data_IF_507643010460
#
_entry.id   IF_507643010460
#
_cell.length_a   1.000
_cell.length_b   1.000
_cell.length_c   1.000
_cell.angle_alpha   90.00
_cell.angle_beta   90.00
_cell.angle_gamma   90.00
#
_symmetry.space_group_name_H-M   'P 1'
#
loop_
_entity.id
_entity.type
_entity.pdbx_description
1 polymer ?
#
# COMPACT_ATOMS: atom_id res chain seq x y z
N UNK A 1 -0.91 8.92 -14.03
CA UNK A 1 -0.34 8.25 -12.87
C UNK A 1 0.70 7.50 -13.37
N UNK A 2 0.08 6.17 -14.15
CA UNK A 2 0.95 5.31 -14.69
C UNK A 2 2.21 5.49 -15.85
N UNK A 3 1.57 6.45 -15.98
CA UNK A 3 2.72 7.02 -16.94
C UNK A 3 4.14 8.15 -16.03
N UNK A 4 3.53 8.74 -15.14
CA UNK A 4 3.82 9.83 -14.43
C UNK A 4 4.73 9.04 -13.23
N UNK A 5 4.55 7.81 -13.00
CA UNK A 5 4.85 6.64 -11.81
C UNK A 5 5.98 5.81 -12.63
N UNK A 6 6.63 6.20 -13.98
CA UNK A 6 7.20 4.91 -14.36
C UNK A 6 7.42 3.53 -14.05
N UNK A 7 6.44 3.09 -13.13
CA UNK A 7 6.25 1.56 -12.74
C UNK A 7 6.23 0.69 -14.16
N UNK A 8 6.93 -0.38 -13.96
CA UNK A 8 7.27 -1.36 -14.51
C UNK A 8 6.38 -2.78 -14.58
N UNK A 9 6.04 -2.85 -13.35
CA UNK A 9 4.85 -3.78 -13.31
C UNK A 9 3.40 -3.09 -12.74
N UNK A 10 2.14 -4.05 -13.58
CA UNK A 10 1.04 -3.37 -13.05
C UNK A 10 0.38 -4.77 -12.28
N UNK A 11 -0.34 -4.57 -10.94
CA UNK A 11 -0.63 -6.06 -10.62
C UNK A 11 -2.52 -5.42 -11.12
N UNK A 12 -3.22 -6.44 -11.31
CA UNK A 12 -3.95 -6.09 -11.57
C UNK A 12 -4.98 -7.55 -11.81
N UNK A 13 -6.80 -7.40 -11.48
CA UNK A 13 -7.55 -8.12 -11.92
C UNK A 13 -8.00 -8.29 -13.48
N UNK A 14 -8.57 -10.10 -14.09
CA UNK A 14 -8.39 -9.62 -15.02
C UNK A 14 -9.94 -8.97 -15.29
N UNK A 15 -11.04 -8.58 -14.78
CA UNK A 15 -12.11 -8.03 -14.60
C UNK A 15 -12.07 -6.67 -14.27
N UNK A 16 -10.41 -5.91 -14.31
CA UNK A 16 -9.93 -4.49 -14.15
C UNK A 16 -9.29 -4.37 -15.70
N UNK A 17 -9.24 -5.29 -16.63
CA UNK A 17 -8.44 -4.73 -18.11
C UNK A 17 -8.60 -4.05 -18.81
N UNK A 18 -10.17 -3.97 -19.41
CA UNK A 18 -10.62 -2.81 -19.83
C UNK A 18 -10.92 -1.22 -19.44
N UNK A 19 -10.21 -1.05 -17.69
CA UNK A 19 -10.06 -0.05 -17.18
C UNK A 19 -8.51 0.71 -17.50
N UNK A 20 -7.76 -0.17 -18.29
CA UNK A 20 -6.31 0.63 -18.61
C UNK A 20 -5.94 0.32 -19.87
N UNK A 21 -5.36 1.35 -20.64
CA UNK A 21 -4.68 1.06 -21.87
C UNK A 21 -3.40 0.46 -21.21
N UNK A 22 -2.81 0.69 -20.20
CA UNK A 22 -1.63 -0.24 -19.84
C UNK A 22 -0.66 -0.98 -20.78
N UNK A 23 0.30 -1.28 -21.17
CA UNK A 23 0.88 -2.01 -22.52
C UNK A 23 1.49 -2.84 -21.85
N UNK A 24 2.63 -2.42 -20.40
CA UNK A 24 3.34 -3.06 -20.09
C UNK A 24 3.14 -4.58 -19.50
N UNK A 25 4.12 -4.68 -18.39
CA UNK A 25 4.33 -6.09 -17.89
C UNK A 25 2.89 -6.07 -16.50
N UNK A 26 1.88 -6.85 -16.78
CA UNK A 26 0.53 -6.88 -16.29
C UNK A 26 1.03 -7.81 -15.63
N UNK A 27 0.93 -8.40 -14.10
CA UNK A 27 0.51 -9.74 -13.73
C UNK A 27 -0.88 -9.83 -12.70
N UNK A 28 -1.87 -10.83 -12.65
CA UNK A 28 -2.85 -10.86 -12.91
C UNK A 28 -2.94 -11.60 -11.20
N UNK A 29 -3.98 -11.13 -10.41
CA UNK A 29 -4.09 -11.03 -8.65
C UNK A 29 -4.90 -12.40 -8.77
N UNK A 30 -5.98 -12.37 -9.73
CA UNK A 30 -7.03 -13.88 -9.81
C UNK A 30 -6.16 -14.65 -10.55
N UNK A 31 -5.02 -14.76 -11.04
CA UNK A 31 -4.20 -16.04 -11.90
C UNK A 31 -3.88 -16.89 -11.10
N UNK A 32 -3.86 -18.01 -10.79
CA UNK A 32 -3.59 -18.78 -9.68
C UNK A 32 -1.69 -19.21 -10.33
N UNK A 33 -1.54 -18.96 -11.56
CA UNK A 33 -0.14 -19.67 -11.69
C UNK A 33 1.08 -17.87 -11.60
N UNK A 34 0.13 -16.63 -11.20
CA UNK A 34 1.49 -15.47 -10.61
C UNK A 34 2.11 -16.01 -9.67
N UNK A 35 1.50 -17.28 -8.36
CA UNK A 35 2.08 -17.22 -7.16
C UNK A 35 2.67 -18.31 -7.57
N UNK A 36 4.03 -18.36 -6.85
CA UNK A 36 5.12 -19.60 -6.07
C UNK A 36 4.66 -20.31 -5.30
N UNK A 37 5.42 -21.65 -5.04
CA UNK A 37 4.63 -22.46 -4.19
C UNK A 37 6.08 -22.40 -2.95
N UNK A 38 6.81 -21.18 -2.88
CA UNK A 38 7.31 -20.72 -2.02
C UNK A 38 6.81 -20.18 -1.12
N UNK A 39 6.82 -20.55 0.53
CA UNK A 39 5.77 -19.82 1.48
C UNK A 39 6.64 -18.97 2.64
N UNK A 40 8.39 -19.26 2.33
CA UNK A 40 9.52 -18.83 3.28
C UNK A 40 9.38 -17.26 3.09
N UNK A 41 9.71 -16.75 3.40
CA UNK A 41 10.19 -15.01 3.59
C UNK A 41 11.27 -15.08 2.48
N UNK A 42 11.12 -13.81 1.63
CA UNK A 42 11.99 -13.52 0.76
C UNK A 42 13.24 -13.10 1.73
N UNK A 43 14.82 -13.25 1.05
CA UNK A 43 16.13 -12.47 1.67
C UNK A 43 15.88 -10.40 1.51
N UNK A 44 15.80 -10.28 2.59
CA UNK A 44 15.11 -9.00 2.92
C UNK A 44 16.49 -7.81 2.39
N UNK A 45 16.21 -7.50 1.08
CA UNK A 45 16.82 -6.26 0.38
C UNK A 45 16.09 -5.64 0.22
N UNK A 46 16.02 -4.69 1.40
CA UNK A 46 15.13 -3.23 1.47
C UNK A 46 15.91 -2.38 2.29
N UNK A 47 16.30 -1.45 1.88
CA UNK A 47 16.44 -0.21 2.93
C UNK A 47 15.27 0.92 3.88
N UNK A 48 15.87 1.28 4.82
CA UNK A 48 14.25 2.48 5.54
C UNK A 48 14.43 4.08 4.34
N UNK A 49 15.16 3.99 3.52
CA UNK A 49 15.32 5.20 3.06
C UNK A 49 14.72 4.88 1.57
N UNK A 50 14.52 3.83 1.03
CA UNK A 50 13.57 3.41 0.25
C UNK A 50 12.34 3.92 -0.07
N UNK A 51 11.46 3.94 -1.08
CA UNK A 51 10.17 4.21 -1.13
C UNK A 51 9.44 3.06 -0.82
N UNK A 52 8.60 3.36 -0.05
CA UNK A 52 7.52 2.17 0.75
C UNK A 52 6.31 2.56 -0.55
N UNK A 53 5.39 3.24 -0.64
CA UNK A 53 4.77 3.69 -1.89
C UNK A 53 4.86 5.42 -2.17
N UNK A 54 3.81 5.61 -3.34
CA UNK A 54 3.44 7.05 -3.73
C UNK A 54 1.76 6.77 -3.63
N UNK A 55 1.72 8.09 -3.16
CA UNK A 55 -0.23 8.20 -3.60
C UNK A 55 -0.11 9.63 -4.16
N UNK A 56 -0.78 10.33 -5.26
CA UNK A 56 -0.93 10.92 -5.54
C UNK A 56 -1.82 11.75 -5.24
N UNK A 57 -1.62 13.41 -4.85
CA UNK A 57 -2.89 13.88 -4.45
C UNK A 57 -3.35 15.04 -5.86
N UNK A 58 -4.47 15.74 -5.59
CA UNK A 58 -4.53 16.87 -6.14
C UNK A 58 -3.81 17.94 -6.04
N UNK A 59 -3.00 18.43 -7.62
CA UNK A 59 -1.90 19.32 -7.44
C UNK A 59 -2.85 20.60 -7.57
N UNK A 60 -1.96 21.91 -6.57
CA UNK A 60 -3.15 23.12 -7.10
C UNK A 60 -2.86 23.67 -8.43
N UNK A 61 -2.10 23.06 -9.16
CA UNK A 61 -1.35 23.83 -10.70
C UNK A 61 -2.74 22.71 -11.07
N UNK A 62 -3.41 22.07 -11.16
CA UNK A 62 -4.39 21.43 -12.10
C UNK A 62 -3.45 20.02 -12.52
N UNK A 63 -2.69 19.79 -12.36
CA UNK A 63 -2.12 18.44 -12.24
C UNK A 63 -1.73 17.43 -10.83
N UNK A 64 -2.11 16.41 -11.33
CA UNK A 64 -1.84 15.18 -10.11
C UNK A 64 -0.32 15.19 -9.23
N UNK A 65 0.23 15.48 -8.23
CA UNK A 65 1.40 15.15 -7.66
C UNK A 65 1.76 13.72 -7.16
N UNK A 66 2.90 12.78 -7.38
CA UNK A 66 3.27 12.09 -6.77
C UNK A 66 3.87 12.08 -5.23
N UNK A 67 2.98 11.93 -3.62
CA UNK A 67 3.80 11.97 -2.82
C UNK A 67 4.44 10.85 -2.49
N UNK A 68 6.01 10.92 -2.42
CA UNK A 68 7.08 9.79 -2.00
C UNK A 68 7.28 9.67 -0.86
N UNK A 69 6.82 8.53 -0.38
CA UNK A 69 6.83 7.94 0.99
C UNK A 69 8.06 7.08 1.50
N UNK A 70 8.87 7.05 2.38
CA UNK A 70 10.06 6.35 2.67
C UNK A 70 9.47 5.34 3.52
N UNK A 71 10.08 3.98 3.30
CA UNK A 71 9.79 2.80 4.87
C UNK A 71 9.94 3.46 6.29
N UNK A 72 11.19 3.92 6.24
CA UNK A 72 11.02 4.60 7.66
C UNK A 72 9.99 5.63 8.05
N UNK A 73 9.34 6.58 7.19
CA UNK A 73 7.85 7.22 7.41
C UNK A 73 7.40 6.57 8.42
N UNK A 74 6.53 5.12 7.27
CA UNK A 74 5.66 4.34 7.90
C UNK A 74 5.88 3.55 9.47
N UNK A 75 7.01 3.59 9.61
CA UNK A 75 7.72 3.14 10.63
C UNK A 75 7.47 4.04 11.68
N UNK A 76 7.74 5.42 11.72
CA UNK A 76 7.97 6.39 12.55
C UNK A 76 6.51 6.91 12.74
N UNK A 77 5.87 6.98 11.85
CA UNK A 77 4.30 7.30 12.09
C UNK A 77 3.49 6.04 13.04
N UNK A 78 3.91 5.37 13.29
CA UNK A 78 3.39 4.05 14.17
C UNK A 78 3.77 4.15 15.83
N UNK A 79 5.32 3.57 15.50
CA UNK A 79 6.58 3.69 16.11
C UNK A 79 7.39 5.06 16.94
N UNK A 80 6.65 5.65 17.43
CA UNK A 80 7.33 6.95 17.88
C UNK A 80 7.13 7.51 19.68
N UNK A 81 8.37 8.25 19.96
CA UNK A 81 7.71 8.77 21.74
C UNK A 81 6.88 9.65 21.87
N UNK A 82 6.16 9.95 20.88
CA UNK A 82 5.01 11.00 21.20
C UNK A 82 3.30 10.14 21.13
N UNK A 83 3.79 8.75 20.97
CA UNK A 83 2.00 8.17 20.16
C UNK A 83 1.66 8.05 21.37
N UNK A 84 0.37 8.88 21.32
CA UNK A 84 -0.94 8.57 22.69
C UNK A 84 -1.36 7.44 22.92
N UNK A 85 -1.36 6.46 22.07
CA UNK A 85 -2.57 5.11 21.78
C UNK A 85 -1.77 4.16 21.86
N UNK A 86 -2.42 3.59 23.00
CA UNK A 86 -1.94 2.21 23.53
C UNK A 86 -2.24 0.82 22.52
N UNK A 87 -1.71 1.52 21.31
CA UNK A 87 -2.56 -0.04 20.58
C UNK A 87 -1.96 -1.34 21.04
N UNK A 88 -2.26 -1.97 20.44
CA UNK A 88 -2.74 -3.75 20.97
C UNK A 88 -2.63 -4.53 20.21
N UNK A 89 -2.80 -6.45 20.32
CA UNK A 89 -3.28 -7.43 19.70
C UNK A 89 -5.06 -7.53 20.20
N UNK A 90 -5.62 -7.06 21.26
CA UNK A 90 -7.21 -6.80 20.78
C UNK A 90 -7.74 -5.99 20.66
N UNK A 91 -7.47 -4.79 19.67
CA UNK A 91 -7.93 -3.56 18.70
C UNK A 91 -8.40 -4.30 17.75
N UNK A 92 -9.60 -3.63 17.15
CA UNK A 92 -9.98 -3.72 15.86
C UNK A 92 -9.80 -2.87 14.90
N UNK A 93 -9.59 -2.69 14.12
CA UNK A 93 -9.16 -1.70 13.04
C UNK A 93 -10.00 -1.92 11.76
N UNK A 94 -10.49 -0.36 11.07
CA UNK A 94 -11.41 -0.80 10.07
C UNK A 94 -10.21 -0.21 8.86
N UNK A 95 -9.93 -0.79 8.09
CA UNK A 95 -9.86 -0.49 6.40
C UNK A 95 -10.98 0.27 5.67
N UNK A 96 -11.33 1.12 6.15
CA UNK A 96 -12.70 1.93 5.54
C UNK A 96 -12.21 3.42 4.24
N UNK A 97 -10.77 3.73 4.32
CA UNK A 97 -10.77 4.56 3.57
C UNK A 97 -10.19 3.75 2.40
N UNK A 98 -10.04 4.86 0.93
CA UNK A 98 -9.72 4.14 -0.24
C UNK A 98 -8.55 4.48 0.13
N UNK A 99 -7.13 3.08 0.03
CA UNK A 99 -6.15 2.71 -0.85
C UNK A 99 -5.67 3.69 -1.27
N UNK A 100 -6.34 4.40 -1.98
CA UNK A 100 -5.68 5.61 -2.72
C UNK A 100 -5.28 7.23 -2.12
N UNK A 101 -5.95 6.83 -0.34
CA UNK A 101 -5.70 7.41 0.00
C UNK A 101 -4.65 7.64 1.35
N UNK A 102 -3.99 8.48 2.15
CA UNK A 102 -2.73 8.33 3.30
C UNK A 102 -3.28 7.55 4.60
N UNK A 103 -4.80 7.93 4.87
CA UNK A 103 -5.00 7.55 5.82
C UNK A 103 -5.43 5.55 5.88
N UNK A 104 -5.50 5.27 4.76
CA UNK A 104 -5.28 4.23 4.79
C UNK A 104 -4.16 3.25 5.43
N UNK A 105 -3.21 4.24 5.46
CA UNK A 105 -1.74 3.45 5.71
C UNK A 105 -1.96 3.03 6.81
N UNK A 106 -2.57 4.20 7.72
CA UNK A 106 -2.61 4.37 9.20
C UNK A 106 -3.45 2.95 9.62
N UNK A 107 -4.82 2.71 8.80
CA UNK A 107 -5.62 2.13 9.37
C UNK A 107 -4.87 0.77 8.96
N UNK A 108 -4.53 0.27 7.95
CA UNK A 108 -3.47 -0.81 8.00
C UNK A 108 -2.57 -1.47 8.59
N UNK A 109 -1.45 -0.75 8.87
CA UNK A 109 -0.26 -0.70 9.38
C UNK A 109 -0.49 -0.63 11.16
N UNK A 110 -1.55 0.20 11.23
CA UNK A 110 -1.85 0.33 12.71
C UNK A 110 -2.36 -0.87 13.25
N UNK A 111 -3.06 -1.72 12.59
CA UNK A 111 -3.39 -3.27 12.81
C UNK A 111 -2.49 -4.27 12.44
N UNK A 112 -1.60 -4.32 11.44
CA UNK A 112 -0.49 -5.30 10.84
C UNK A 112 0.72 -5.50 12.08
N UNK A 113 1.31 -3.52 12.68
CA UNK A 113 2.49 -4.04 13.52
C UNK A 113 2.08 -4.31 14.60
N UNK A 114 0.57 -3.75 15.60
CA UNK A 114 0.57 -4.04 16.81
C UNK A 114 -0.13 -5.66 16.72
N UNK A 115 -0.42 -6.34 15.82
CA UNK A 115 -0.72 -7.56 15.96
C UNK A 115 -2.57 -7.29 16.06
N UNK A 116 -3.00 -6.24 16.26
CA UNK A 116 -4.62 -6.57 15.57
C UNK A 116 -5.19 -6.83 14.53
N UNK A 117 -6.83 -6.66 14.69
CA UNK A 117 -7.34 -7.47 13.70
C UNK A 117 -7.63 -5.98 12.94
N UNK A 118 -7.65 -5.94 11.49
CA UNK A 118 -8.02 -5.49 10.41
C UNK A 118 -9.27 -6.04 9.66
N UNK A 119 -10.19 -5.23 9.75
CA UNK A 119 -11.40 -5.52 9.34
C UNK A 119 -11.47 -4.40 8.04
N UNK A 120 -11.78 -5.13 6.74
CA UNK A 120 -11.79 -4.62 5.56
C UNK A 120 -13.73 -3.90 5.39
N UNK A 121 -14.12 -2.85 5.28
CA UNK A 121 -15.32 -2.37 4.88
C UNK A 121 -15.67 -2.75 3.47
N UNK A 122 -16.78 -2.74 3.04
CA UNK A 122 -16.95 -2.88 1.64
C UNK A 122 -17.53 -1.69 1.10
N UNK A 123 -17.50 -1.66 -0.11
CA UNK A 123 -17.43 0.09 -0.91
C UNK A 123 -19.13 -0.16 -0.72
#
# INVERSE_FOLDING_TARGET
>A
MLEDSNVSILLLQHHLLEGTDYQSHTVFLDDPSSYGAEASNLKLNVMPNQLAYVIYTSGTTGNPKGTLIEHKNVVRLLFNNKNVFDFNASDTWTLFHSFCFDFSVWEMYGALLYGGKLVIVPK
#
